data_IF_713675655163
#
_entry.id   IF_713675655163
#
_cell.length_a   1.000
_cell.length_b   1.000
_cell.length_c   1.000
_cell.angle_alpha   90.00
_cell.angle_beta   90.00
_cell.angle_gamma   90.00
#
_symmetry.space_group_name_H-M   'P 1'
#
loop_
_entity.id
_entity.type
_entity.pdbx_description
1 polymer ?
#
# COMPACT_ATOMS: atom_id res chain seq x y z
N UNK A 1 -8.19 12.64 -15.74
CA UNK A 1 -9.06 11.10 -16.30
C UNK A 1 -8.35 9.99 -15.44
N UNK A 2 -9.55 9.00 -15.05
CA UNK A 2 -9.41 8.13 -14.21
C UNK A 2 -8.80 6.89 -14.83
N UNK A 3 -8.13 6.11 -13.88
CA UNK A 3 -8.27 4.25 -14.57
C UNK A 3 -9.20 3.53 -15.23
N UNK A 4 -9.36 2.76 -16.22
CA UNK A 4 -10.36 2.12 -16.44
C UNK A 4 -11.02 1.42 -15.70
N UNK A 5 -12.38 0.59 -15.73
CA UNK A 5 -12.53 -0.79 -15.42
C UNK A 5 -11.53 -1.64 -15.62
N UNK A 6 -11.46 -2.05 -16.54
CA UNK A 6 -10.36 -2.84 -16.77
C UNK A 6 -9.01 -2.75 -16.01
N UNK A 7 -8.25 -1.68 -16.09
CA UNK A 7 -7.40 -1.92 -15.09
C UNK A 7 -7.51 -1.70 -13.87
N UNK A 8 -8.76 -1.18 -12.94
CA UNK A 8 -9.19 -1.22 -12.07
C UNK A 8 -8.91 -2.06 -11.56
N UNK A 9 -10.01 -3.53 -12.07
CA UNK A 9 -10.06 -4.95 -11.75
C UNK A 9 -8.79 -5.30 -11.69
N UNK A 10 -7.58 -5.39 -12.86
CA UNK A 10 -6.40 -5.60 -12.85
C UNK A 10 -5.48 -5.76 -11.23
N UNK A 11 -5.68 -3.79 -11.25
CA UNK A 11 -4.85 -3.96 -9.94
C UNK A 11 -5.45 -4.36 -8.44
N UNK A 12 -6.67 -4.57 -8.41
CA UNK A 12 -7.68 -4.98 -7.67
C UNK A 12 -6.97 -6.70 -7.24
N UNK A 13 -7.19 -7.16 -8.36
CA UNK A 13 -6.52 -8.87 -8.76
C UNK A 13 -5.30 -9.24 -8.15
N UNK A 14 -4.58 -8.02 -8.57
CA UNK A 14 -2.85 -7.88 -8.02
C UNK A 14 -2.21 -7.57 -6.89
N UNK A 15 -3.31 -6.77 -6.09
CA UNK A 15 -3.01 -6.26 -5.03
C UNK A 15 -3.71 -6.85 -4.13
N UNK A 16 -5.14 -7.37 -4.40
CA UNK A 16 -5.65 -8.60 -3.47
C UNK A 16 -4.58 -9.52 -3.24
N UNK A 17 -4.28 -10.11 -4.06
CA UNK A 17 -3.43 -11.56 -4.04
C UNK A 17 -2.24 -10.85 -2.99
N UNK A 18 -1.79 -9.82 -3.52
CA UNK A 18 -0.27 -9.40 -2.80
C UNK A 18 -1.07 -9.74 -1.32
N UNK A 19 -1.99 -8.37 -1.26
CA UNK A 19 -2.14 -8.14 0.16
C UNK A 19 -2.35 -9.60 1.37
N UNK A 20 -3.40 -10.75 -0.07
CA UNK A 20 -3.88 -12.15 1.12
C UNK A 20 -2.30 -12.48 1.02
N UNK A 21 -1.47 -13.05 0.24
CA UNK A 21 -0.32 -13.14 0.81
C UNK A 21 0.75 -13.23 1.52
N UNK A 22 0.36 -11.55 2.31
CA UNK A 22 1.26 -10.81 3.30
C UNK A 22 0.42 -10.66 4.48
N UNK A 23 -0.76 -11.03 4.13
CA UNK A 23 -1.70 -10.73 6.01
C UNK A 23 -0.98 -12.14 7.08
N UNK A 24 -1.37 -11.76 8.03
CA UNK A 24 -0.52 -12.26 8.96
C UNK A 24 -1.97 -13.65 9.20
N UNK A 25 -1.61 -14.73 10.28
CA UNK A 25 -2.09 -15.54 10.35
C UNK A 25 -3.67 -15.28 10.69
N UNK A 26 -4.61 -15.83 11.12
CA UNK A 26 -5.53 -15.06 11.34
C UNK A 26 -6.15 -14.84 13.16
N UNK A 27 -5.14 -15.50 14.26
CA UNK A 27 -5.22 -15.04 15.62
C UNK A 27 -4.25 -13.87 15.76
N UNK A 28 -3.44 -13.18 14.18
CA UNK A 28 -2.62 -11.91 14.41
C UNK A 28 -3.57 -10.95 14.05
N UNK A 29 -4.37 -10.95 13.19
CA UNK A 29 -4.97 -9.88 12.08
C UNK A 29 -6.21 -9.46 12.97
N UNK A 30 -6.44 -9.78 14.53
CA UNK A 30 -7.14 -8.39 15.67
C UNK A 30 -6.19 -7.55 15.80
N UNK A 31 -4.72 -7.86 15.91
CA UNK A 31 -3.50 -7.20 16.44
C UNK A 31 -2.92 -6.35 15.54
N UNK A 32 -2.76 -7.16 14.16
CA UNK A 32 -2.17 -6.41 12.79
C UNK A 32 -2.77 -7.23 11.35
N UNK A 33 -3.24 -5.96 10.73
CA UNK A 33 -3.99 -6.65 9.26
C UNK A 33 -3.06 -5.75 8.29
N UNK A 34 -3.36 -6.25 6.96
CA UNK A 34 -2.82 -5.51 5.82
C UNK A 34 -4.54 -5.18 4.85
N UNK A 35 -4.47 -3.91 4.01
CA UNK A 35 -5.56 -3.44 3.54
C UNK A 35 -5.14 -2.50 2.59
N UNK A 36 -5.74 -2.81 1.20
CA UNK A 36 -5.56 -1.29 0.79
C UNK A 36 -6.85 -0.94 -0.15
N UNK A 37 -6.56 0.13 -0.83
CA UNK A 37 -7.22 0.96 -1.27
C UNK A 37 -7.32 1.41 -3.07
N UNK A 38 -8.04 1.40 -3.51
CA UNK A 38 -7.40 2.50 -4.98
C UNK A 38 -8.34 3.38 -4.79
N UNK A 39 -7.58 4.93 -5.20
CA UNK A 39 -8.43 5.71 -5.44
C UNK A 39 -7.90 6.58 -6.48
N UNK A 40 -8.73 6.36 -7.39
CA UNK A 40 -8.38 6.87 -9.06
C UNK A 40 -7.41 5.93 -9.87
N UNK A 41 -6.60 6.51 -9.81
CA UNK A 41 -5.22 6.19 -9.92
C UNK A 41 -4.25 5.81 -8.97
N UNK A 42 -4.44 5.95 -8.05
CA UNK A 42 -3.40 5.64 -7.34
C UNK A 42 -4.22 4.09 -6.27
N UNK A 43 -2.85 3.58 -6.54
CA UNK A 43 -2.73 2.39 -5.17
C UNK A 43 -2.51 2.83 -3.92
N UNK A 44 -2.89 2.35 -2.62
CA UNK A 44 -2.79 2.78 -1.28
C UNK A 44 -3.25 1.46 0.08
N UNK A 45 -1.58 1.02 0.81
CA UNK A 45 -1.59 0.01 1.09
C UNK A 45 -1.24 0.62 2.40
N UNK A 46 -2.01 -0.05 3.11
CA UNK A 46 -2.03 0.41 4.64
C UNK A 46 -2.15 -0.82 5.91
N UNK A 47 -1.93 -0.43 7.02
CA UNK A 47 -1.79 -1.69 7.55
C UNK A 47 -3.06 -1.12 8.37
N UNK A 48 -3.77 -2.18 9.44
CA UNK A 48 -4.69 -1.98 10.13
C UNK A 48 -4.59 -2.35 11.59
N UNK A 49 -4.46 -1.47 12.53
CA UNK A 49 -4.04 -1.84 13.94
C UNK A 49 -4.92 -1.15 14.91
N UNK A 50 -5.20 -2.01 16.35
CA UNK A 50 -5.99 -1.52 17.42
C UNK A 50 -5.15 -0.26 17.77
N UNK A 51 -5.57 0.75 17.93
CA UNK A 51 -6.04 2.22 18.51
C UNK A 51 -5.14 1.95 19.60
N UNK A 52 -3.97 2.35 19.93
CA UNK A 52 -2.87 2.62 21.13
C UNK A 52 -3.94 3.57 21.92
N UNK A 53 -4.77 3.04 23.01
CA UNK A 53 -5.61 3.49 24.16
C UNK A 53 -6.95 3.87 23.36
N UNK A 54 -7.05 3.63 22.94
CA UNK A 54 -8.52 3.17 21.59
C UNK A 54 -9.65 2.93 22.56
N UNK A 55 -10.89 2.65 22.59
CA UNK A 55 -12.03 1.87 23.18
C UNK A 55 -11.56 0.56 22.05
N UNK A 56 -12.45 -0.60 23.08
CA UNK A 56 -12.19 -1.76 22.06
C UNK A 56 -13.21 -1.64 21.13
N UNK A 57 -12.12 -2.26 20.11
CA UNK A 57 -12.67 -2.50 18.71
C UNK A 57 -12.26 -1.17 17.83
N UNK A 58 -12.14 -0.42 18.40
CA UNK A 58 -11.28 0.98 17.88
C UNK A 58 -10.09 0.82 17.04
N UNK A 59 -9.91 0.79 15.72
CA UNK A 59 -9.09 0.14 14.71
C UNK A 59 -8.19 1.57 13.65
N UNK A 60 -7.32 1.73 13.67
CA UNK A 60 -6.11 2.90 12.92
C UNK A 60 -5.95 2.47 11.84
N UNK A 61 -6.29 3.27 10.37
CA UNK A 61 -5.60 2.51 9.43
C UNK A 61 -4.11 3.56 9.40
N UNK A 62 -3.14 2.57 9.17
CA UNK A 62 -1.38 3.21 8.83
C UNK A 62 -1.37 3.24 7.69
N UNK A 63 -1.56 3.70 6.85
CA UNK A 63 -0.62 3.96 5.04
C UNK A 63 0.63 4.20 5.80
N UNK A 64 1.13 3.16 4.16
CA UNK A 64 2.35 2.50 4.15
C UNK A 64 2.89 2.68 3.31
N UNK A 65 2.30 2.51 2.12
CA UNK A 65 2.99 2.54 0.79
C UNK A 65 2.05 3.32 0.07
N UNK A 66 2.05 3.85 -0.97
CA UNK A 66 1.29 4.88 -1.96
C UNK A 66 2.14 4.21 -3.58
N UNK A 67 1.42 4.03 -4.16
CA UNK A 67 1.72 3.92 -5.92
C UNK A 67 0.65 4.70 -6.52
N UNK A 68 1.35 5.71 -7.63
CA UNK A 68 0.09 6.48 -8.20
C UNK A 68 0.70 6.71 -9.66
N UNK A 69 -0.02 5.88 -10.49
CA UNK A 69 0.05 6.02 -12.00
C UNK A 69 -0.17 7.11 -12.68
N UNK A 70 1.33 7.63 -13.54
CA UNK A 70 1.59 8.59 -14.26
C UNK A 70 0.95 8.31 -15.86
N UNK A 71 0.54 8.44 -16.60
CA UNK A 71 -0.12 7.73 -18.18
C UNK A 71 0.31 8.35 -18.64
N UNK A 72 0.58 9.40 -19.05
CA UNK A 72 1.40 10.09 -19.73
C UNK A 72 3.07 9.65 -20.42
N UNK A 73 3.39 9.20 -18.49
CA UNK A 73 5.00 8.18 -18.79
C UNK A 73 4.92 6.87 -18.50
N UNK A 74 3.74 6.57 -18.37
CA UNK A 74 3.40 4.71 -18.42
C UNK A 74 4.24 4.41 -17.70
N UNK A 75 4.72 5.15 -15.73
CA UNK A 75 5.41 4.60 -15.23
C UNK A 75 4.18 4.91 -13.82
N UNK A 76 4.86 4.08 -12.82
CA UNK A 76 4.11 4.22 -11.30
C UNK A 76 5.39 5.19 -10.69
N UNK A 77 4.72 6.11 -9.80
CA UNK A 77 5.43 6.89 -8.52
C UNK A 77 5.07 6.44 -7.40
N UNK A 78 6.47 5.99 -6.92
CA UNK A 78 6.19 5.04 -5.42
C UNK A 78 6.06 6.42 -4.05
N UNK A 79 5.65 5.98 -3.59
CA UNK A 79 5.49 6.71 -2.41
C UNK A 79 5.62 6.13 -1.06
N UNK A 80 5.94 6.40 0.21
CA UNK A 80 6.32 6.30 1.52
C UNK A 80 5.63 7.20 2.52
N UNK A 81 4.94 6.60 3.36
CA UNK A 81 4.50 7.38 4.38
C UNK A 81 5.16 7.89 5.38
N UNK A 82 6.10 9.06 5.85
CA UNK A 82 6.92 8.91 7.27
C UNK A 82 6.05 9.97 8.36
N UNK A 83 6.99 9.54 9.01
CA UNK A 83 6.40 9.73 10.64
C UNK A 83 5.88 11.74 10.93
N UNK A 84 5.86 12.22 9.80
CA UNK A 84 5.80 13.26 9.44
C UNK A 84 4.08 13.47 9.31
N UNK A 85 3.65 12.43 8.73
CA UNK A 85 2.35 12.09 8.29
C UNK A 85 2.24 12.61 6.91
N UNK A 86 2.96 13.02 6.57
CA UNK A 86 3.25 12.93 4.92
C UNK A 86 3.28 11.85 3.96
N UNK A 87 2.92 11.79 2.72
CA UNK A 87 3.25 11.15 1.91
C UNK A 87 4.94 11.41 1.00
N UNK A 88 6.07 11.08 0.88
CA UNK A 88 7.38 10.89 0.64
C UNK A 88 7.54 10.29 -0.52
N UNK A 89 8.10 10.91 -1.86
CA UNK A 89 8.65 9.96 -2.75
C UNK A 89 9.72 8.87 -2.09
N UNK A 90 9.66 8.00 -2.75
CA UNK A 90 10.89 6.55 -2.15
C UNK A 90 11.86 6.83 -2.86
N UNK A 91 12.91 7.22 -2.15
CA UNK A 91 13.95 7.87 -2.69
C UNK A 91 14.81 6.62 -3.63
N UNK A 92 14.72 5.45 -3.01
CA UNK A 92 15.79 4.35 -4.19
C UNK A 92 14.96 3.87 -5.06
N UNK A 93 13.84 4.05 -5.02
CA UNK A 93 12.99 3.83 -5.95
C UNK A 93 11.89 4.11 -6.30
N UNK A 94 12.30 5.75 -6.91
CA UNK A 94 10.70 6.59 -6.79
C UNK A 94 9.55 6.51 -7.84
N UNK A 95 10.05 5.14 -8.48
CA UNK A 95 9.60 5.33 -9.90
C UNK A 95 9.57 3.57 -10.53
N UNK A 96 8.78 3.12 -10.85
CA UNK A 96 8.53 1.87 -11.33
C UNK A 96 7.54 1.54 -12.64
N UNK A 97 8.20 0.68 -13.43
CA UNK A 97 7.25 0.51 -14.52
C UNK A 97 6.05 -0.49 -14.34
N UNK A 98 5.57 -1.03 -13.30
CA UNK A 98 4.79 -1.78 -13.24
C UNK A 98 4.38 -2.06 -11.85
N UNK A 99 3.21 -2.23 -11.04
CA UNK A 99 2.47 -2.54 -9.89
C UNK A 99 3.29 -3.67 -9.33
N UNK A 100 3.48 -4.76 -10.10
CA UNK A 100 3.93 -5.74 -9.64
C UNK A 100 5.42 -5.50 -9.23
N UNK A 101 6.38 -4.75 -9.90
CA UNK A 101 7.97 -4.29 -9.55
C UNK A 101 7.16 -3.00 -7.80
N UNK A 102 6.34 -2.68 -7.85
CA UNK A 102 5.91 -1.87 -6.75
C UNK A 102 5.48 -2.66 -5.32
N UNK A 103 4.92 -3.96 -5.81
CA UNK A 103 4.55 -4.83 -4.44
C UNK A 103 5.52 -5.48 -4.37
N UNK A 104 6.20 -5.91 -4.89
CA UNK A 104 8.10 -6.74 -4.54
C UNK A 104 8.83 -5.66 -3.80
N UNK A 105 8.94 -4.29 -4.40
CA UNK A 105 9.55 -3.64 -3.31
C UNK A 105 8.94 -3.26 -1.95
N UNK A 106 7.33 -3.02 -1.89
CA UNK A 106 6.71 -3.50 -0.52
C UNK A 106 6.98 -4.54 0.25
N UNK A 107 7.00 -5.66 -0.29
CA UNK A 107 7.59 -6.95 0.46
C UNK A 107 8.54 -7.06 0.76
N UNK A 108 9.36 -6.59 -0.32
CA UNK A 108 11.05 -6.63 0.38
C UNK A 108 11.85 -5.77 1.55
N UNK A 109 10.87 -4.55 1.66
CA UNK A 109 11.38 -3.28 2.67
C UNK A 109 12.78 -3.74 3.44
N UNK A 110 13.44 -3.05 1.82
CA UNK A 110 14.40 -4.06 2.14
C UNK A 110 15.16 -2.66 2.95
N UNK A 111 14.91 -1.38 3.55
CA UNK A 111 15.43 -0.17 4.04
C UNK A 111 14.35 -0.26 5.38
N UNK A 112 13.58 -1.42 6.00
CA UNK A 112 12.34 -1.39 6.84
C UNK A 112 11.67 0.61 6.85
N UNK A 113 11.61 0.82 5.48
CA UNK A 113 10.31 1.67 5.29
C UNK A 113 8.97 1.72 5.13
N UNK A 114 8.42 0.76 4.91
CA UNK A 114 6.94 0.26 4.59
C UNK A 114 6.40 -0.49 6.26
N UNK A 115 7.24 -1.39 6.46
CA UNK A 115 6.57 -2.29 7.43
C UNK A 115 7.35 -1.74 8.69
N UNK A 116 7.31 -1.51 10.06
CA UNK A 116 7.71 -1.00 10.60
C UNK A 116 6.68 -0.94 12.17
#
# INVERSE_FOLDING_TARGET
>A
MALSEFETKRLEKLVGAFVEAHRPAPHIRPKLDLAFRIKGQSVEIFEIRPRWRGAPGETMENPVAKATYVRTRNIWRVFWMRADLKWHAYPPVPRVGSIETFLALVAKDEHACFFG
#
